data_IF_862616116780
#
_entry.id   IF_862616116780
#
_cell.length_a   1.000
_cell.length_b   1.000
_cell.length_c   1.000
_cell.angle_alpha   90.00
_cell.angle_beta   90.00
_cell.angle_gamma   90.00
#
_symmetry.space_group_name_H-M   'P 1'
#
loop_
_entity.id
_entity.type
_entity.pdbx_description
1 polymer ?
#
# COMPACT_ATOMS: atom_id res chain seq x y z
N UNK A 1 -3.48 8.57 12.66
CA UNK A 1 -1.94 8.37 11.87
C UNK A 1 -1.31 9.34 12.80
N UNK A 2 -0.56 8.63 13.65
CA UNK A 2 0.38 9.63 14.89
C UNK A 2 1.49 9.86 14.45
N UNK A 3 2.31 8.99 13.10
CA UNK A 3 3.51 9.42 12.69
C UNK A 3 3.54 10.12 11.18
N UNK A 4 2.88 10.50 10.48
CA UNK A 4 2.38 10.91 9.32
C UNK A 4 3.42 10.53 8.40
N UNK A 5 3.78 9.11 8.24
CA UNK A 5 4.78 8.52 7.55
C UNK A 5 4.05 8.60 5.86
N UNK A 6 3.27 8.88 5.35
CA UNK A 6 3.10 9.30 3.80
C UNK A 6 2.51 10.63 3.88
N UNK A 7 3.30 11.71 3.47
CA UNK A 7 2.86 13.10 3.43
C UNK A 7 1.46 13.43 2.18
N UNK A 8 1.03 12.43 1.76
CA UNK A 8 0.15 12.52 0.45
C UNK A 8 -1.10 12.10 1.02
N UNK A 9 -1.63 11.19 2.06
CA UNK A 9 -2.32 10.19 2.40
C UNK A 9 -3.53 10.79 3.27
N UNK A 10 -3.31 12.06 4.16
CA UNK A 10 -4.03 12.72 5.03
C UNK A 10 -4.77 13.70 3.81
N UNK A 11 -4.08 14.30 3.00
CA UNK A 11 -4.69 15.54 2.34
C UNK A 11 -6.35 14.79 1.54
N UNK A 12 -5.95 13.14 0.98
CA UNK A 12 -7.11 12.55 0.67
C UNK A 12 -8.14 11.83 1.21
N UNK A 13 -7.03 11.40 2.37
CA UNK A 13 -8.01 10.97 3.42
C UNK A 13 -9.46 12.16 3.89
N UNK A 14 -8.78 13.19 3.71
CA UNK A 14 -10.06 14.26 4.46
C UNK A 14 -10.78 14.71 3.23
N UNK A 15 -10.45 14.74 2.00
CA UNK A 15 -11.40 14.79 0.98
C UNK A 15 -12.34 13.77 0.45
N UNK A 16 -11.95 12.28 1.36
CA UNK A 16 -12.93 11.56 1.35
C UNK A 16 -13.37 10.86 -0.12
N UNK A 17 -11.68 11.28 -1.02
CA UNK A 17 -11.21 10.65 -2.31
C UNK A 17 -10.39 8.94 -1.83
N UNK A 18 -10.06 8.54 -0.59
CA UNK A 18 -9.97 7.04 -0.74
C UNK A 18 -11.19 6.37 -0.25
N UNK A 19 -11.24 5.26 -1.27
CA UNK A 19 -12.00 3.80 -1.05
C UNK A 19 -11.43 1.88 -0.39
N UNK A 20 -12.18 2.19 -0.04
CA UNK A 20 -11.22 0.24 0.91
C UNK A 20 -12.45 -0.60 0.33
N UNK A 21 -11.95 -1.50 -0.29
CA UNK A 21 -12.78 -2.90 -0.95
C UNK A 21 -12.52 -3.81 -0.21
N UNK A 22 -13.02 -4.16 0.57
CA UNK A 22 -12.92 -5.79 0.95
C UNK A 22 -13.04 -7.01 -0.36
N UNK A 23 -12.16 -7.73 -0.21
CA UNK A 23 -11.85 -8.46 -1.16
C UNK A 23 -12.07 -9.90 -0.64
N UNK A 24 -12.91 -10.76 -0.90
CA UNK A 24 -13.46 -11.87 -0.67
C UNK A 24 -12.42 -13.06 -1.48
N UNK A 25 -11.75 -13.03 -2.27
CA UNK A 25 -10.75 -14.06 -2.80
C UNK A 25 -9.75 -15.02 -2.09
N UNK A 26 -9.99 -15.94 -2.50
CA UNK A 26 -9.31 -17.33 -1.94
C UNK A 26 -8.54 -17.81 -2.32
N UNK A 27 -7.88 -17.26 -3.67
CA UNK A 27 -6.85 -17.66 -4.71
C UNK A 27 -6.27 -16.40 -5.86
N UNK A 28 -5.12 -16.35 -6.16
CA UNK A 28 -4.52 -15.59 -6.72
C UNK A 28 -5.14 -15.03 -7.98
N UNK A 29 -6.11 -16.34 -9.02
CA UNK A 29 -6.36 -15.72 -9.95
C UNK A 29 -7.77 -14.87 -9.69
N UNK A 30 -8.91 -15.45 -8.86
CA UNK A 30 -9.60 -14.43 -7.77
C UNK A 30 -9.08 -12.56 -7.81
N UNK A 31 -8.33 -12.78 -6.85
CA UNK A 31 -7.69 -11.22 -6.89
C UNK A 31 -7.18 -10.82 -8.17
N UNK A 32 -6.81 -11.43 -8.57
CA UNK A 32 -6.44 -10.28 -10.09
C UNK A 32 -7.79 -10.06 -11.03
N UNK A 33 -8.56 -11.01 -10.83
CA UNK A 33 -10.12 -10.45 -11.13
C UNK A 33 -10.50 -9.39 -10.58
N UNK A 34 -10.75 -8.82 -9.46
CA UNK A 34 -10.63 -8.43 -8.17
C UNK A 34 -9.94 -7.29 -8.60
N UNK A 35 -8.38 -7.22 -8.72
CA UNK A 35 -7.57 -5.94 -9.38
C UNK A 35 -8.44 -5.51 -10.50
N UNK A 36 -7.99 -6.03 -11.49
CA UNK A 36 -9.21 -5.83 -13.12
C UNK A 36 -10.71 -4.91 -12.90
N UNK A 37 -11.36 -5.58 -11.80
CA UNK A 37 -12.73 -4.78 -11.42
C UNK A 37 -12.47 -3.38 -10.65
N UNK A 38 -11.66 -3.08 -9.80
CA UNK A 38 -11.03 -2.28 -9.27
C UNK A 38 -10.53 -1.10 -9.97
N UNK A 39 -9.51 -1.31 -10.75
CA UNK A 39 -8.86 0.01 -11.69
C UNK A 39 -9.96 -0.04 -13.21
N UNK A 40 -10.69 -0.68 -13.44
CA UNK A 40 -11.99 -0.52 -14.20
C UNK A 40 -12.74 0.89 -12.98
N UNK A 41 -13.35 0.37 -12.16
CA UNK A 41 -13.96 1.86 -11.26
C UNK A 41 -13.34 2.87 -10.59
N UNK A 42 -11.76 2.70 -11.29
CA UNK A 42 -11.21 3.97 -10.69
C UNK A 42 -11.24 4.45 -11.91
N UNK A 43 -11.35 3.86 -13.87
CA UNK A 43 -11.29 4.86 -14.74
C UNK A 43 -12.53 5.72 -14.78
N UNK A 44 -13.72 4.40 -14.50
CA UNK A 44 -15.25 5.32 -14.35
C UNK A 44 -15.70 6.22 -13.92
N UNK A 45 -14.76 5.88 -12.25
CA UNK A 45 -15.06 6.91 -11.79
C UNK A 45 -13.48 8.03 -10.70
N UNK A 46 -13.69 8.99 -11.39
CA UNK A 46 -12.91 9.88 -11.74
C UNK A 46 -12.36 10.60 -10.16
N UNK A 47 -13.73 10.69 -9.25
CA UNK A 47 -13.82 10.74 -7.76
C UNK A 47 -13.00 10.34 -7.16
N UNK A 48 -12.69 9.11 -7.04
CA UNK A 48 -12.10 8.45 -6.35
C UNK A 48 -10.61 8.38 -6.92
N UNK A 49 -9.57 9.04 -6.01
CA UNK A 49 -7.92 9.56 -5.93
C UNK A 49 -7.67 8.00 -6.09
N UNK A 50 -7.90 7.30 -4.63
CA UNK A 50 -7.13 5.80 -4.28
C UNK A 50 -7.96 4.97 -4.10
N UNK A 51 -7.33 4.05 -4.06
CA UNK A 51 -8.28 2.58 -3.44
C UNK A 51 -7.39 1.56 -3.09
N UNK A 52 -8.09 0.88 -1.67
CA UNK A 52 -7.49 -0.43 -1.46
C UNK A 52 -8.15 -1.63 -1.74
N UNK A 53 -7.76 -2.65 -2.26
CA UNK A 53 -8.03 -3.70 -1.83
C UNK A 53 -7.48 -4.30 -0.91
N UNK A 54 -8.28 -5.14 0.04
CA UNK A 54 -8.06 -5.68 1.50
C UNK A 54 -8.54 -6.75 0.97
N UNK A 55 -7.74 -7.94 0.93
CA UNK A 55 -7.58 -9.41 0.58
C UNK A 55 -7.28 -10.28 1.68
N UNK A 56 -7.74 -10.91 2.83
CA UNK A 56 -7.59 -10.99 3.95
C UNK A 56 -7.19 -13.03 3.84
N UNK A 57 -8.49 -13.56 3.05
CA UNK A 57 -8.22 -14.96 2.55
C UNK A 57 -6.93 -15.34 1.52
N UNK A 58 -6.51 -14.46 0.98
CA UNK A 58 -5.69 -14.91 0.19
C UNK A 58 -4.23 -14.57 0.00
N UNK A 59 -3.01 -14.77 0.06
CA UNK A 59 -1.56 -14.24 0.11
C UNK A 59 -1.14 -13.65 1.29
N UNK A 60 -1.44 -14.66 2.24
CA UNK A 60 -1.10 -14.30 3.62
C UNK A 60 0.69 -15.04 4.39
N UNK A 61 0.97 -15.45 2.85
CA UNK A 61 2.93 -15.71 2.71
C UNK A 61 3.34 -14.33 2.24
N UNK A 62 4.08 -14.24 2.95
CA UNK A 62 4.59 -12.55 2.10
C UNK A 62 5.61 -13.19 1.01
N UNK A 63 6.63 -14.10 1.05
CA UNK A 63 7.00 -14.31 -0.40
C UNK A 63 5.96 -14.87 -1.61
N UNK A 64 5.14 -15.42 -1.26
CA UNK A 64 3.67 -15.63 -2.38
C UNK A 64 3.38 -14.52 -2.41
N UNK A 65 3.01 -13.41 -1.73
CA UNK A 65 2.26 -12.35 -2.02
C UNK A 65 3.72 -11.19 -2.85
N UNK A 66 4.56 -11.39 -2.18
CA UNK A 66 5.62 -10.60 -2.90
C UNK A 66 5.84 -11.27 -4.58
N UNK A 67 5.84 -12.18 -4.96
CA UNK A 67 5.83 -13.04 -6.13
C UNK A 67 4.81 -12.58 -6.84
N UNK A 68 3.36 -12.29 -6.04
CA UNK A 68 2.30 -11.96 -6.67
C UNK A 68 1.99 -10.60 -7.78
N UNK A 69 3.28 -9.58 -6.58
CA UNK A 69 3.33 -8.16 -7.19
C UNK A 69 3.74 -8.01 -8.55
N UNK A 70 4.75 -9.38 -8.98
CA UNK A 70 4.96 -8.92 -10.47
C UNK A 70 3.42 -9.27 -11.57
N UNK A 71 2.43 -9.92 -11.20
CA UNK A 71 1.37 -11.00 -11.67
C UNK A 71 0.48 -9.23 -11.97
N UNK A 72 0.43 -8.53 -10.73
CA UNK A 72 -0.11 -7.05 -10.83
C UNK A 72 0.58 -6.18 -12.11
N UNK A 73 1.77 -6.28 -12.09
CA UNK A 73 2.42 -5.33 -12.41
C UNK A 73 2.54 -6.06 -14.64
N UNK A 74 2.47 -7.14 -14.75
CA UNK A 74 1.87 -7.58 -15.53
C UNK A 74 0.29 -7.47 -16.31
N UNK A 75 -0.30 -7.32 -15.43
CA UNK A 75 -1.58 -7.02 -15.59
C UNK A 75 -1.74 -5.68 -15.69
N UNK A 76 -1.44 -4.57 -15.21
CA UNK A 76 -1.01 -2.97 -15.63
C UNK A 76 -0.71 -2.88 -17.23
N UNK A 77 0.49 -3.78 -17.55
CA UNK A 77 1.25 -3.49 -19.34
C UNK A 77 -0.08 -3.67 -19.98
N UNK A 78 -0.38 -5.38 -19.25
CA UNK A 78 -1.87 -5.65 -20.51
C UNK A 78 -2.54 -4.71 -21.17
N UNK A 79 -3.33 -4.08 -19.66
CA UNK A 79 -4.35 -3.21 -19.84
C UNK A 79 -4.13 -1.86 -20.26
N UNK A 80 -2.73 -1.78 -20.17
CA UNK A 80 -1.68 -0.54 -20.95
C UNK A 80 -2.36 0.54 -20.00
N UNK A 81 -1.99 0.51 -18.68
CA UNK A 81 -2.33 1.06 -17.25
C UNK A 81 -0.92 1.52 -17.12
N UNK A 82 0.16 0.71 -17.57
CA UNK A 82 1.28 1.09 -16.68
C UNK A 82 1.93 2.76 -16.95
N UNK A 83 2.43 3.62 -16.11
CA UNK A 83 2.45 4.62 -16.06
C UNK A 83 1.19 5.44 -15.74
N UNK A 84 0.08 5.16 -15.82
CA UNK A 84 -1.08 5.73 -15.39
C UNK A 84 -1.68 5.18 -13.65
N UNK A 85 -1.52 4.07 -13.48
CA UNK A 85 -1.37 3.80 -12.21
C UNK A 85 -0.42 2.50 -11.64
N UNK A 86 -0.25 3.18 -10.12
CA UNK A 86 0.90 1.88 -9.36
C UNK A 86 0.07 1.63 -8.52
N UNK A 87 0.73 0.08 -8.18
CA UNK A 87 0.46 -0.51 -7.07
C UNK A 87 1.15 -0.72 -5.71
N UNK A 88 0.88 0.27 -4.85
CA UNK A 88 1.89 -0.01 -3.64
C UNK A 88 1.42 -1.28 -2.63
N UNK A 89 2.83 -1.44 -2.17
CA UNK A 89 2.02 -3.03 -1.88
C UNK A 89 2.55 -2.69 0.21
N UNK A 90 1.07 -4.19 1.04
CA UNK A 90 1.36 -3.57 1.99
C UNK A 90 0.99 -5.33 2.69
N UNK A 91 1.70 -5.78 3.83
CA UNK A 91 1.76 -6.68 4.24
C UNK A 91 2.25 -7.12 5.76
N UNK A 92 0.96 -7.80 6.36
CA UNK A 92 1.53 -8.28 7.80
C UNK A 92 2.57 -8.63 8.43
N UNK A 93 3.21 -9.44 7.59
CA UNK A 93 5.01 -9.61 7.24
C UNK A 93 5.81 -8.86 6.44
N UNK A 94 5.56 -8.36 5.90
CA UNK A 94 6.06 -6.81 5.14
C UNK A 94 7.68 -6.69 5.47
N UNK A 95 8.33 -6.99 4.76
CA UNK A 95 10.03 -6.82 4.50
C UNK A 95 10.95 -6.28 3.41
N UNK A 96 11.10 -5.34 3.63
CA UNK A 96 12.38 -4.22 2.58
C UNK A 96 13.21 -5.51 2.59
N UNK A 97 13.96 -5.25 1.09
CA UNK A 97 15.23 -6.23 0.46
C UNK A 97 16.44 -5.39 1.74
N UNK A 98 16.78 -6.12 2.32
CA UNK A 98 18.25 -5.99 3.26
C UNK A 98 18.08 -5.36 4.78
N UNK A 99 16.57 -5.54 5.16
CA UNK A 99 16.58 -5.58 6.13
C UNK A 99 16.12 -7.53 6.99
N UNK A 100 15.92 -7.00 8.67
CA UNK A 100 15.80 -7.84 9.14
C UNK A 100 14.25 -7.75 9.40
N UNK A 101 13.65 -8.68 9.79
CA UNK A 101 12.16 -9.11 10.12
C UNK A 101 11.84 -8.17 11.01
N UNK A 102 12.59 -7.81 12.28
CA UNK A 102 12.27 -6.99 13.17
C UNK A 102 12.18 -5.31 13.15
N UNK A 103 12.94 -5.49 11.75
CA UNK A 103 13.36 -4.11 11.79
C UNK A 103 12.20 -3.06 11.44
N UNK A 104 12.56 -1.90 12.29
CA UNK A 104 11.42 -0.28 12.27
C UNK A 104 10.86 -0.55 11.26
N UNK A 105 11.70 -0.03 10.15
CA UNK A 105 10.93 0.69 9.19
C UNK A 105 10.34 -0.03 7.99
N UNK A 106 10.47 -1.80 8.06
CA UNK A 106 9.46 -2.41 8.02
C UNK A 106 7.68 -1.81 7.90
N UNK A 107 7.54 -1.95 9.33
CA UNK A 107 6.51 -0.79 9.71
C UNK A 107 5.71 0.30 9.28
N UNK A 108 6.62 0.77 7.68
CA UNK A 108 6.15 1.69 7.23
C UNK A 108 4.82 1.06 6.40
N UNK A 109 5.30 -0.27 6.09
CA UNK A 109 4.19 -1.15 4.97
C UNK A 109 3.96 -2.26 5.35
N UNK A 110 3.66 -2.10 6.69
CA UNK A 110 2.68 -3.48 7.51
C UNK A 110 1.60 -3.33 7.21
N UNK A 111 0.80 -3.64 7.10
CA UNK A 111 -1.17 -3.87 7.24
C UNK A 111 -1.85 -5.08 7.84
N UNK A 112 -2.50 -4.97 8.87
CA UNK A 112 -3.07 -5.85 9.86
C UNK A 112 -3.35 -7.21 8.99
N UNK A 113 -3.84 -7.01 7.37
CA UNK A 113 -4.30 -7.63 6.44
C UNK A 113 -3.46 -7.65 4.84
N UNK A 114 -3.22 -8.50 4.09
CA UNK A 114 -2.61 -8.15 3.17
C UNK A 114 -3.44 -7.23 2.39
N UNK A 115 -2.65 -5.86 1.83
CA UNK A 115 -3.45 -5.19 0.46
C UNK A 115 -2.50 -4.55 -0.07
N UNK A 116 -3.53 -4.27 -1.23
CA UNK A 116 -2.72 -3.80 -2.79
C UNK A 116 -3.56 -2.24 -2.74
N UNK A 117 -2.98 -1.22 -2.76
CA UNK A 117 -3.44 -0.14 -2.91
C UNK A 117 -2.88 0.52 -3.79
N UNK A 118 -4.30 1.28 -4.80
CA UNK A 118 -4.15 1.60 -6.09
C UNK A 118 -4.42 2.97 -6.23
N UNK A 119 -2.66 3.62 -6.85
CA UNK A 119 -2.76 5.36 -7.05
C UNK A 119 -2.52 5.47 -8.40
N UNK A 120 -3.04 6.53 -8.39
CA UNK A 120 -2.62 7.11 -9.71
C UNK A 120 -1.75 8.19 -9.87
N UNK A 121 -0.46 7.69 -11.00
CA UNK A 121 0.69 8.01 -11.38
C UNK A 121 0.60 9.62 -11.26
N UNK A 122 -0.27 10.27 -11.75
CA UNK A 122 -0.30 11.21 -12.37
C UNK A 122 -0.29 12.26 -10.95
N UNK A 123 -1.24 12.01 -9.77
CA UNK A 123 -1.14 12.14 -8.86
C UNK A 123 -0.25 12.42 -8.03
N UNK A 124 0.29 11.08 -7.79
CA UNK A 124 2.00 10.87 -6.97
C UNK A 124 3.13 12.68 -7.64
N UNK A 125 2.48 11.77 -8.30
CA UNK A 125 3.61 13.35 -9.34
C UNK A 125 3.58 14.35 -9.33
N UNK A 126 2.19 14.81 -9.15
CA UNK A 126 1.85 16.38 -8.69
C UNK A 126 2.01 16.02 -7.16
N UNK A 127 1.91 15.29 -6.21
CA UNK A 127 2.24 15.77 -5.01
C UNK A 127 3.15 15.51 -4.41
N UNK A 128 4.51 15.07 -5.52
CA UNK A 128 5.89 14.78 -5.48
C UNK A 128 6.19 16.37 -5.62
N UNK A 129 5.74 17.15 -6.96
CA UNK A 129 6.42 18.21 -7.09
C UNK A 129 6.36 19.18 -6.52
N UNK A 130 5.05 19.52 -5.87
CA UNK A 130 4.77 20.24 -4.77
C UNK A 130 5.26 19.69 -3.03
N UNK A 131 6.45 18.75 -2.98
CA UNK A 131 6.37 18.23 -1.89
C UNK A 131 7.71 18.85 -2.01
N UNK A 132 8.51 19.75 -0.99
CA UNK A 132 10.01 19.92 -0.87
C UNK A 132 10.17 18.55 -0.76
N UNK A 133 11.75 18.25 -1.04
CA UNK A 133 12.31 17.56 -0.77
C UNK A 133 11.84 15.53 -0.46
N UNK A 134 10.95 15.81 -1.14
CA UNK A 134 10.18 14.55 -1.03
C UNK A 134 11.53 13.28 -1.18
N UNK A 135 12.28 13.32 -1.60
CA UNK A 135 13.32 12.50 -2.02
C UNK A 135 13.89 11.74 -0.64
N UNK A 136 13.77 12.34 0.02
CA UNK A 136 13.98 12.23 1.91
C UNK A 136 12.68 11.77 2.65
N UNK A 137 11.38 11.40 2.22
CA UNK A 137 10.51 10.79 2.89
C UNK A 137 10.83 9.44 3.14
N UNK A 138 11.50 8.80 2.70
CA UNK A 138 11.81 7.46 3.12
C UNK A 138 13.22 7.53 3.76
N UNK A 139 14.15 8.21 4.11
CA UNK A 139 15.01 8.38 5.13
C UNK A 139 14.47 8.83 6.29
N UNK A 140 13.33 9.68 5.89
CA UNK A 140 12.86 10.71 7.39
C UNK A 140 11.75 9.43 8.25
N UNK A 141 11.32 8.73 7.02
CA UNK A 141 10.65 7.55 7.44
C UNK A 141 11.33 6.29 8.55
N UNK A 142 12.26 5.99 8.03
CA UNK A 142 13.26 5.01 8.76
C UNK A 142 13.76 5.59 9.65
N UNK A 143 14.18 7.41 9.91
CA UNK A 143 14.48 7.63 10.95
C UNK A 143 13.16 7.58 12.40
N UNK A 144 12.40 7.82 11.92
CA UNK A 144 11.40 8.19 12.59
C UNK A 144 10.56 7.13 13.44
N UNK A 145 10.95 5.82 12.06
CA UNK A 145 10.89 4.52 12.91
C UNK A 145 11.46 4.00 13.73
N UNK A 146 12.82 4.29 13.12
CA UNK A 146 13.86 3.76 14.15
C UNK A 146 13.81 4.57 15.41
N UNK A 147 13.32 5.96 15.58
CA UNK A 147 13.36 6.73 16.99
C UNK A 147 12.28 6.77 17.92
N UNK A 148 11.01 5.64 17.37
CA UNK A 148 10.20 5.06 17.85
C UNK A 148 10.12 3.75 18.33
N UNK A 149 11.02 3.28 17.62
CA UNK A 149 11.76 1.50 17.88
C UNK A 149 10.57 0.52 18.04
N UNK A 150 11.65 -0.79 17.44
CA UNK A 150 10.63 -1.45 17.34
C UNK A 150 9.60 -2.20 18.06
N UNK A 151 10.06 -2.34 19.03
CA UNK A 151 9.24 -3.05 19.98
C UNK A 151 7.80 -2.18 20.73
N UNK A 152 8.01 -0.47 20.39
CA UNK A 152 7.08 -0.26 20.38
C UNK A 152 6.18 -0.13 19.43
N UNK A 153 6.63 0.18 18.10
CA UNK A 153 5.81 -0.07 17.12
C UNK A 153 5.32 -1.78 16.94
N UNK A 154 5.85 -2.82 17.41
CA UNK A 154 5.35 -3.76 17.62
C UNK A 154 4.11 -4.16 18.66
N UNK A 155 3.93 -3.19 19.53
CA UNK A 155 2.69 -3.16 20.56
C UNK A 155 1.63 -2.19 19.81
N UNK A 156 1.79 -0.77 19.20
CA UNK A 156 1.00 -0.27 18.63
C UNK A 156 0.41 -1.42 17.48
N UNK A 157 1.02 -2.30 16.52
CA UNK A 157 0.58 -2.91 15.58
C UNK A 157 -0.05 -4.32 16.06
N UNK A 158 0.10 -4.89 17.25
CA UNK A 158 -0.64 -5.83 17.96
C UNK A 158 -2.33 -5.47 17.96
N UNK A 159 -2.25 -3.87 18.33
CA UNK A 159 -3.76 -3.57 19.09
C UNK A 159 -4.10 -3.64 18.02
N UNK A 160 -3.61 -3.11 16.89
CA UNK A 160 -4.94 -2.71 15.51
C UNK A 160 -5.13 -3.66 15.09
N UNK A 161 -4.38 -5.22 15.00
CA UNK A 161 -4.66 -5.93 14.51
C UNK A 161 -5.86 -6.96 15.65
N UNK A 162 -6.07 -6.25 16.59
CA UNK A 162 -7.39 -6.69 17.47
C UNK A 162 -8.05 -6.17 18.02
N UNK A 163 -8.93 -5.03 17.42
CA UNK A 163 -9.62 -4.39 16.99
C UNK A 163 -10.40 -4.48 15.76
#
# INVERSE_FOLDING_TARGET
MQYNLCPFARRELNRGSVTFTLCDATDEDALLQALVRELQRLEDCPEIETLFIVHPQVLGDFYLFNDFLGRCDALLKTMKLEGIYQIASFHPDYQFAGTAATDAENYSNRSPYPMLHLLREDSVARAVAGHPDIDRVPEDNIRTLNDVGADRLRDLWERCRHE
#
